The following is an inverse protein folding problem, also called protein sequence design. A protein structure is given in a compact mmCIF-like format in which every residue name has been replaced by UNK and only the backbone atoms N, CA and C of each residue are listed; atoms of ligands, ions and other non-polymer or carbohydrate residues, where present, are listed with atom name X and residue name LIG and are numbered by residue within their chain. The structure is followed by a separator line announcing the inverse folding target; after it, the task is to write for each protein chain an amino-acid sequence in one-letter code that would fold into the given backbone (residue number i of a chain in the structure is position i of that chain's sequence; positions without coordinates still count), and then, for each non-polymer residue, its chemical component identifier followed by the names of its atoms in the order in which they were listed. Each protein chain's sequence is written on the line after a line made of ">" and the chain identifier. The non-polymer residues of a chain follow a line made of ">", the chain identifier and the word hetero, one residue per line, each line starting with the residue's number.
data_IF_658772360571
#
_entry.id   IF_658772360571
#
_cell.length_a   1.000
_cell.length_b   1.000
_cell.length_c   1.000
_cell.angle_alpha   90.00
_cell.angle_beta   90.00
_cell.angle_gamma   90.00
#
_symmetry.space_group_name_H-M   'P 1'
#
loop_
_entity.id
_entity.type
_entity.pdbx_description
1 polymer ?
#
# COMPACT_ATOMS: atom_id res chain seq x y z
N UNK A 1 13.71 12.46 21.09
CA UNK A 1 12.95 12.75 20.15
C UNK A 1 12.36 11.29 19.90
N UNK A 2 10.74 10.94 19.74
CA UNK A 2 10.58 9.58 19.47
C UNK A 2 10.11 9.24 18.33
N UNK A 3 11.05 8.01 18.19
CA UNK A 3 11.65 7.48 16.62
C UNK A 3 10.31 7.30 15.68
N UNK A 4 10.01 8.18 15.00
CA UNK A 4 8.59 8.10 14.17
C UNK A 4 8.69 7.43 12.92
N UNK A 5 9.33 6.37 13.28
CA UNK A 5 9.97 5.23 12.01
C UNK A 5 9.23 4.33 12.53
N UNK A 6 7.99 3.87 11.46
CA UNK A 6 7.36 2.82 11.22
C UNK A 6 7.66 1.63 10.91
N UNK A 7 8.04 1.85 9.83
CA UNK A 7 8.79 0.06 9.34
C UNK A 7 10.31 0.92 9.14
N UNK A 8 11.32 -0.58 9.23
CA UNK A 8 12.49 -0.21 9.21
C UNK A 8 13.13 -1.26 8.30
N UNK A 9 13.88 -1.39 7.23
CA UNK A 9 14.38 -2.47 6.49
C UNK A 9 16.41 -1.89 6.66
N UNK A 10 17.00 -4.02 6.80
CA UNK A 10 18.27 -3.36 7.14
C UNK A 10 18.49 -4.50 6.05
N UNK A 11 19.61 -4.46 5.11
CA UNK A 11 19.98 -5.12 4.11
C UNK A 11 19.07 -6.30 3.55
N UNK A 12 17.51 -5.97 3.92
CA UNK A 12 16.41 -6.53 3.09
C UNK A 12 16.83 -7.60 1.77
N UNK A 13 16.47 -8.58 2.03
CA UNK A 13 16.03 -9.35 0.21
C UNK A 13 14.68 -9.89 0.76
N UNK A 14 14.08 -10.38 0.09
CA UNK A 14 12.77 -11.24 0.12
C UNK A 14 13.03 -12.72 0.05
N UNK A 15 12.23 -13.21 0.46
CA UNK A 15 12.86 -14.92 0.39
C UNK A 15 11.95 -15.70 -0.83
N UNK A 16 10.91 -14.68 -1.58
CA UNK A 16 10.35 -15.32 -2.39
C UNK A 16 10.09 -14.46 -3.68
N UNK A 17 11.11 -14.44 -4.32
CA UNK A 17 11.35 -13.61 -5.53
C UNK A 17 10.72 -14.11 -6.83
N UNK A 18 10.97 -15.67 -7.03
CA UNK A 18 10.56 -16.43 -7.77
C UNK A 18 12.00 -16.32 -8.80
N UNK A 19 12.70 -16.13 -8.74
CA UNK A 19 14.39 -16.27 -9.50
C UNK A 19 15.51 -16.29 -8.58
N UNK A 20 16.67 -16.21 -9.62
CA UNK A 20 17.82 -16.10 -8.53
C UNK A 20 18.17 -14.60 -8.27
N UNK A 21 17.98 -13.64 -7.27
CA UNK A 21 18.31 -12.79 -7.17
C UNK A 21 19.65 -12.08 -6.43
N UNK A 22 20.68 -11.19 -7.33
CA UNK A 22 21.89 -11.13 -6.51
C UNK A 22 22.31 -9.81 -6.61
N UNK A 23 21.21 -9.24 -6.39
CA UNK A 23 21.19 -7.54 -6.73
C UNK A 23 21.28 -6.74 -5.03
N UNK A 24 21.18 -6.01 -5.29
CA UNK A 24 21.52 -4.92 -3.78
C UNK A 24 20.60 -5.64 -3.00
N UNK A 25 20.79 -5.41 -1.35
CA UNK A 25 19.87 -5.61 -0.61
C UNK A 25 19.35 -3.94 0.23
N UNK A 26 18.41 -4.42 0.39
CA UNK A 26 17.38 -2.48 0.76
C UNK A 26 17.48 -2.24 2.44
N UNK A 27 18.20 -1.39 2.20
CA UNK A 27 17.81 -0.58 3.29
C UNK A 27 17.25 0.57 3.28
N UNK A 28 16.09 0.73 4.65
CA UNK A 28 14.07 1.36 3.96
C UNK A 28 14.03 2.09 5.50
N UNK A 29 13.94 3.53 5.35
CA UNK A 29 12.92 3.68 6.86
C UNK A 29 11.69 4.35 6.55
N UNK A 30 10.65 3.92 6.50
CA UNK A 30 9.45 4.44 6.43
C UNK A 30 8.92 5.60 7.63
N UNK A 31 8.56 6.69 7.69
CA UNK A 31 8.42 7.46 9.05
C UNK A 31 6.95 7.95 8.93
N UNK A 32 6.33 8.19 9.89
CA UNK A 32 4.64 8.74 9.67
C UNK A 32 4.28 9.36 8.26
N UNK A 33 3.56 10.09 7.61
CA UNK A 33 3.03 10.61 6.80
C UNK A 33 4.06 10.63 5.33
N UNK A 34 4.90 9.77 5.48
CA UNK A 34 6.13 9.67 4.56
C UNK A 34 5.00 8.40 3.48
N UNK A 35 5.35 9.00 1.93
CA UNK A 35 5.43 8.15 0.90
C UNK A 35 6.36 7.43 -0.22
N UNK A 36 6.66 6.10 0.01
CA UNK A 36 7.51 5.35 -0.90
C UNK A 36 6.42 4.78 -2.00
N UNK A 37 6.96 4.93 -3.04
CA UNK A 37 6.92 4.45 -4.28
C UNK A 37 7.89 3.03 -4.89
N UNK A 38 7.18 2.09 -4.89
CA UNK A 38 8.35 0.75 -5.76
C UNK A 38 7.56 0.77 -7.30
N UNK A 39 9.05 0.83 -8.17
CA UNK A 39 8.75 0.69 -9.28
C UNK A 39 9.39 0.21 -10.03
N UNK A 40 9.30 -0.09 -11.16
CA UNK A 40 10.34 -1.13 -12.35
C UNK A 40 9.44 -2.06 -13.36
N UNK A 41 10.14 -2.99 -13.80
CA UNK A 41 9.71 -3.44 -15.09
C UNK A 41 8.53 -4.78 -14.60
N UNK A 42 7.65 -4.97 -15.17
CA UNK A 42 6.81 -6.43 -15.25
C UNK A 42 7.38 -7.25 -15.03
N UNK A 43 7.04 -8.29 -14.06
CA UNK A 43 7.88 -9.98 -13.22
C UNK A 43 9.17 -9.15 -12.48
N UNK A 44 9.54 -8.12 -11.93
CA UNK A 44 10.74 -7.56 -11.46
C UNK A 44 10.25 -8.70 -9.35
N UNK A 45 9.20 -8.43 -9.38
CA UNK A 45 9.00 -9.08 -7.82
C UNK A 45 8.62 -7.82 -7.14
N UNK A 46 8.31 -6.73 -7.68
CA UNK A 46 7.56 -5.41 -6.84
C UNK A 46 6.43 -5.86 -5.55
N UNK A 47 6.10 -6.68 -5.71
CA UNK A 47 5.03 -7.68 -5.26
C UNK A 47 5.29 -8.02 -3.65
N UNK A 48 6.24 -8.80 -4.09
CA UNK A 48 7.13 -9.32 -2.78
C UNK A 48 7.97 -8.57 -2.12
N UNK A 49 8.41 -7.54 -2.88
CA UNK A 49 9.15 -6.46 -2.27
C UNK A 49 8.13 -6.10 -0.91
N UNK A 50 6.94 -5.81 -1.51
CA UNK A 50 6.21 -4.93 -0.71
C UNK A 50 5.68 -5.81 0.55
N UNK A 51 5.32 -6.93 0.03
CA UNK A 51 4.66 -8.19 1.57
C UNK A 51 5.98 -7.94 2.25
N UNK A 52 7.30 -8.57 1.75
CA UNK A 52 8.24 -8.54 2.71
C UNK A 52 8.61 -7.41 3.50
N UNK A 53 8.36 -6.04 2.80
CA UNK A 53 8.85 -4.57 3.86
C UNK A 53 7.53 -4.48 4.69
N UNK A 54 6.10 -5.14 4.59
CA UNK A 54 5.21 -4.87 5.66
C UNK A 54 5.01 -6.30 6.35
N UNK A 55 5.98 -7.37 6.42
CA UNK A 55 5.89 -8.09 7.59
C UNK A 55 5.38 -9.80 6.91
N UNK A 56 4.66 -9.58 5.76
CA UNK A 56 3.77 -10.77 4.93
C UNK A 56 4.18 -11.68 4.27
N UNK A 57 5.28 -11.57 3.99
CA UNK A 57 6.50 -12.70 3.78
C UNK A 57 8.00 -12.95 4.28
N UNK A 58 8.76 -13.92 4.29
CA UNK A 58 9.75 -14.05 4.85
C UNK A 58 10.78 -13.64 3.96
N UNK A 59 11.87 -12.82 4.36
CA UNK A 59 13.52 -12.62 3.98
C UNK A 59 14.10 -13.69 4.21
N UNK A 60 14.65 -13.31 2.45
CA UNK A 60 16.01 -14.59 2.34
C UNK A 60 17.28 -13.84 3.28
N UNK A 61 17.15 -12.41 3.61
CA UNK A 61 18.43 -12.21 3.99
C UNK A 61 18.16 -10.50 4.81
N UNK A 62 18.68 -9.82 5.94
CA UNK A 62 18.23 -8.81 6.15
C UNK A 62 17.65 -9.38 7.24
N UNK A 63 16.86 -7.71 7.88
CA UNK A 63 15.85 -7.42 8.76
C UNK A 63 15.02 -6.45 8.60
N UNK A 64 13.85 -7.02 9.08
CA UNK A 64 12.26 -6.52 8.75
C UNK A 64 11.52 -5.92 10.33
N UNK A 65 11.82 -4.22 10.64
CA UNK A 65 11.85 -3.69 11.94
C UNK A 65 10.26 -2.92 11.75
N UNK A 66 8.79 -4.05 12.47
CA UNK A 66 7.59 -3.16 12.31
C UNK A 66 7.20 -1.92 13.63
N UNK A 67 7.09 -1.18 13.69
CA UNK A 67 6.93 -0.52 14.94
C UNK A 67 7.90 -0.69 15.74
N UNK A 68 9.27 -0.82 15.43
CA UNK A 68 10.32 -1.11 16.72
C UNK A 68 10.66 -2.59 16.54
N UNK A 69 9.96 -3.74 16.29
CA UNK A 69 10.33 -5.02 16.85
C UNK A 69 10.59 -5.49 15.59
N UNK A 70 11.67 -6.39 15.29
CA UNK A 70 11.95 -7.26 14.70
C UNK A 70 11.37 -8.14 14.54
N UNK A 71 10.77 -8.56 12.95
CA UNK A 71 9.58 -9.14 12.51
C UNK A 71 9.59 -10.64 13.04
N UNK A 72 10.63 -11.53 13.27
CA UNK A 72 11.07 -12.54 13.38
C UNK A 72 10.78 -12.59 15.19
N UNK A 73 10.42 -12.19 15.58
CA UNK A 73 10.19 -12.05 16.84
C UNK A 73 8.81 -11.67 17.82
N UNK A 74 8.35 -11.24 16.88
CA UNK A 74 7.07 -10.58 17.00
C UNK A 74 6.24 -12.08 17.59
N UNK A 75 5.27 -11.83 18.54
CA UNK A 75 4.73 -12.45 19.12
C UNK A 75 3.46 -12.95 18.67
N UNK A 76 2.33 -13.63 18.85
CA UNK A 76 1.05 -13.84 18.07
C UNK A 76 -0.17 -12.60 18.43
N UNK A 77 0.11 -11.96 19.67
CA UNK A 77 -0.52 -10.90 19.80
C UNK A 77 -0.32 -9.58 19.62
N UNK A 78 1.26 -9.52 19.48
CA UNK A 78 1.87 -7.90 19.15
C UNK A 78 1.35 -8.16 17.50
N UNK A 79 1.46 -9.23 16.79
CA UNK A 79 0.85 -9.31 15.47
C UNK A 79 -0.57 -8.82 14.93
N UNK A 80 -0.92 -9.12 15.96
CA UNK A 80 -2.61 -9.19 15.83
C UNK A 80 -2.67 -7.21 16.18
N UNK A 81 -2.21 -6.50 16.57
CA UNK A 81 -1.75 -5.09 16.96
C UNK A 81 -1.24 -4.35 15.44
N UNK A 82 -0.11 -5.44 15.08
CA UNK A 82 0.73 -4.92 14.25
C UNK A 82 -0.13 -4.79 12.42
N UNK A 83 -0.95 -5.78 12.58
CA UNK A 83 -1.91 -6.33 11.30
C UNK A 83 -3.10 -4.96 11.12
N UNK A 84 -3.38 -4.44 12.48
CA UNK A 84 -4.40 -3.64 12.43
C UNK A 84 -3.88 -2.23 12.07
N UNK A 85 -2.15 -1.59 12.66
CA UNK A 85 -1.52 -0.41 12.20
C UNK A 85 -1.22 -1.49 10.88
N UNK A 86 -0.79 -1.83 9.82
CA UNK A 86 -0.24 -1.74 9.07
C UNK A 86 -1.33 -2.90 7.68
N UNK A 87 -2.21 -1.91 7.11
CA UNK A 87 -2.83 -2.27 5.92
C UNK A 87 -2.53 -2.70 4.69
N UNK A 88 -2.26 -3.74 4.25
CA UNK A 88 -2.22 -3.82 3.15
C UNK A 88 -3.27 -4.48 2.14
N UNK A 89 -3.22 -4.10 0.36
CA UNK A 89 -4.48 -4.26 -0.02
C UNK A 89 -3.62 -4.83 -1.92
N UNK A 90 -4.27 -6.01 -1.77
CA UNK A 90 -4.05 -6.56 -3.43
C UNK A 90 -4.90 -6.03 -4.43
N UNK A 91 -4.45 -6.33 -5.54
CA UNK A 91 -5.45 -5.33 -6.92
C UNK A 91 -6.67 -6.50 -6.94
N UNK A 92 -6.77 -7.78 -6.03
CA UNK A 92 -7.74 -8.53 -5.85
C UNK A 92 -8.21 -8.28 -4.55
N UNK A 93 -9.43 -7.44 -4.36
CA UNK A 93 -9.65 -6.70 -2.74
C UNK A 93 -10.14 -8.05 -2.15
N UNK A 94 -10.32 -9.41 -2.26
CA UNK A 94 -10.72 -10.20 -1.09
C UNK A 94 -12.16 -9.60 -0.57
N UNK A 95 -13.17 -9.42 -0.79
CA UNK A 95 -14.17 -9.26 -0.38
C UNK A 95 -15.06 -10.45 -0.04
N UNK A 96 -16.08 -10.53 1.33
CA UNK A 96 -16.48 -11.74 1.66
C UNK A 96 -17.97 -11.09 0.97
N UNK A 97 -17.48 -12.40 -0.60
CA UNK A 97 -18.94 -12.70 -1.54
C UNK A 97 -20.61 -12.33 -0.44
N UNK A 98 -20.46 -13.17 0.46
CA UNK A 98 -21.85 -13.26 1.17
C UNK A 98 -22.22 -12.28 2.03
N UNK A 99 -21.61 -10.81 2.19
CA UNK A 99 -22.02 -9.45 2.46
C UNK A 99 -21.78 -8.52 1.88
N UNK A 100 -22.47 -7.50 1.71
CA UNK A 100 -22.71 -6.16 1.18
C UNK A 100 -21.77 -5.13 0.84
N UNK A 101 -21.44 -4.17 0.75
CA UNK A 101 -20.51 -3.18 0.40
C UNK A 101 -20.23 -3.08 1.92
N UNK A 102 -21.69 -2.58 2.72
CA UNK A 102 -21.05 -1.95 3.98
C UNK A 102 -20.82 -2.80 4.96
N UNK A 103 -21.06 -4.24 5.36
CA UNK A 103 -20.97 -5.31 5.77
C UNK A 103 -19.45 -5.49 5.63
N UNK A 104 -19.03 -5.64 4.42
CA UNK A 104 -17.03 -6.14 4.17
C UNK A 104 -16.58 -4.78 4.69
N UNK A 105 -16.93 -3.45 4.93
CA UNK A 105 -16.48 -2.62 5.50
C UNK A 105 -16.35 -2.24 7.02
N UNK A 106 -17.35 -3.10 7.74
CA UNK A 106 -17.53 -2.65 8.89
C UNK A 106 -17.10 -4.45 9.53
N UNK A 107 -17.03 -5.61 8.76
CA UNK A 107 -16.62 -6.78 9.86
C UNK A 107 -15.09 -6.62 10.53
N UNK A 108 -14.01 -5.93 9.67
CA UNK A 108 -12.88 -6.36 10.40
C UNK A 108 -12.72 -5.25 11.53
N UNK A 109 -13.40 -4.33 11.77
CA UNK A 109 -13.80 -3.29 12.79
C UNK A 109 -14.44 -3.87 13.91
N UNK A 110 -15.65 -4.56 13.28
CA UNK A 110 -16.34 -5.80 14.46
C UNK A 110 -15.69 -6.71 15.38
N UNK A 111 -14.76 -7.47 14.34
CA UNK A 111 -14.47 -8.53 14.92
C UNK A 111 -13.27 -8.13 16.22
N UNK A 112 -12.77 -6.88 15.38
CA UNK A 112 -11.27 -6.13 16.63
C UNK A 112 -11.89 -5.51 17.49
N UNK A 113 -13.31 -5.09 18.10
CA UNK A 113 -14.02 -4.19 18.81
C UNK A 113 -15.12 -5.23 19.56
N UNK A 114 -15.12 -6.23 19.40
CA UNK A 114 -15.93 -7.11 19.82
C UNK A 114 -16.92 -6.98 21.64
N UNK A 115 -15.39 -6.68 22.23
CA UNK A 115 -15.36 -6.48 23.62
C UNK A 115 -15.62 -5.09 24.18
N UNK A 116 -15.89 -4.00 23.32
CA UNK A 116 -16.55 -2.73 22.94
C UNK A 116 -17.53 -2.23 22.23
N UNK A 117 -18.81 -3.09 23.44
CA UNK A 117 -19.49 -2.79 22.77
C UNK A 117 -20.60 -0.96 22.59
N UNK A 118 -20.56 -0.34 23.00
CA UNK A 118 -20.97 1.08 23.05
C UNK A 118 -20.67 1.71 21.71
N UNK A 119 -19.79 1.77 20.63
CA UNK A 119 -19.45 2.29 19.60
C UNK A 119 -20.65 1.94 18.27
N UNK A 120 -20.47 0.63 18.25
CA UNK A 120 -21.33 0.47 16.72
C UNK A 120 -21.91 1.65 16.17
N UNK A 121 -22.92 2.56 16.86
CA UNK A 121 -23.70 3.23 15.79
C UNK A 121 -22.37 4.28 15.56
N UNK A 122 -21.73 4.78 15.83
CA UNK A 122 -20.42 5.24 15.85
C UNK A 122 -19.57 4.95 14.93
N UNK A 123 -19.45 3.92 14.74
CA UNK A 123 -18.31 2.68 13.71
C UNK A 123 -19.32 2.94 12.65
N UNK A 124 -20.39 2.46 11.92
CA UNK A 124 -21.16 2.76 11.10
C UNK A 124 -21.54 4.08 10.62
N UNK A 125 -21.84 5.52 11.24
CA UNK A 125 -21.53 6.11 10.65
C UNK A 125 -19.92 7.23 10.27
N UNK A 126 -18.61 6.29 10.69
CA UNK A 126 -17.70 6.50 10.12
C UNK A 126 -16.90 5.78 8.98
N UNK A 127 -18.09 4.57 8.88
CA UNK A 127 -18.05 3.62 7.55
C UNK A 127 -18.63 4.11 6.66
N UNK A 128 -19.95 4.89 6.87
CA UNK A 128 -20.56 5.42 5.90
C UNK A 128 -19.85 7.05 5.44
N UNK A 129 -19.36 7.79 6.13
CA UNK A 129 -18.80 8.93 5.73
C UNK A 129 -17.11 8.50 5.06
N UNK A 130 -16.68 7.89 5.45
CA UNK A 130 -15.75 7.20 4.84
C UNK A 130 -15.77 6.79 3.18
N UNK A 131 -16.63 6.23 3.36
CA UNK A 131 -16.97 5.60 1.89
C UNK A 131 -17.87 6.82 1.17
N UNK A 132 -18.44 7.79 1.64
CA UNK A 132 -19.26 8.85 0.71
C UNK A 132 -17.59 9.24 0.61
N UNK A 133 -16.73 9.84 0.92
CA UNK A 133 -15.58 10.67 1.35
C UNK A 133 -15.59 9.62 -0.30
N UNK A 134 -14.96 8.50 -0.41
CA UNK A 134 -14.21 7.83 -1.17
C UNK A 134 -14.96 8.38 -2.29
N UNK A 135 -16.57 7.82 -2.34
CA UNK A 135 -17.15 7.76 -3.92
C UNK A 135 -18.69 7.66 -3.63
N UNK A 136 -19.33 8.39 -3.56
CA UNK A 136 -20.63 8.43 -3.00
C UNK A 136 -21.95 7.89 -4.22
N UNK A 137 -21.58 7.61 -4.96
CA UNK A 137 -21.96 6.64 -6.40
C UNK A 137 -21.97 4.74 -5.91
N UNK A 138 -21.55 4.55 -4.79
CA UNK A 138 -21.35 3.02 -5.06
C UNK A 138 -22.58 2.42 -4.20
N UNK A 139 -23.26 1.62 -4.66
CA UNK A 139 -24.44 1.00 -4.07
C UNK A 139 -23.78 0.08 -2.96
N UNK A 140 -23.87 0.28 -1.78
CA UNK A 140 -23.42 -0.29 -0.37
C UNK A 140 -24.10 -1.47 -0.16
N UNK A 141 -25.63 -1.61 -0.85
CA UNK A 141 -26.74 -2.70 -0.35
C UNK A 141 -26.31 -3.85 -1.03
N UNK A 142 -25.72 -3.63 -2.07
CA UNK A 142 -25.01 -4.90 -3.41
C UNK A 142 -24.06 -5.67 -2.67
N UNK A 143 -23.94 -7.23 -3.15
CA UNK A 143 -23.02 -7.91 -2.93
C UNK A 143 -21.72 -7.55 -3.92
N UNK A 144 -20.45 -8.01 -3.78
CA UNK A 144 -19.83 -7.52 -4.32
C UNK A 144 -19.80 -8.45 -6.01
N UNK A 145 -20.10 -9.35 -5.94
CA UNK A 145 -21.00 -9.88 -7.17
C UNK A 145 -21.21 -9.08 -8.47
N UNK A 146 -21.97 -7.92 -7.55
CA UNK A 146 -22.88 -7.07 -8.42
C UNK A 146 -22.36 -5.37 -8.78
N UNK A 147 -20.88 -5.69 -7.69
CA UNK A 147 -20.06 -4.10 -7.92
C UNK A 147 -18.61 -4.41 -8.78
N UNK A 148 -19.18 -3.13 -9.68
CA UNK A 148 -17.76 -2.92 -10.44
C UNK A 148 -16.40 -3.53 -9.51
N UNK A 149 -15.29 -3.76 -9.92
CA UNK A 149 -14.37 -3.90 -9.97
C UNK A 149 -13.29 -2.40 -9.12
N UNK A 150 -13.95 -1.41 -9.61
CA UNK A 150 -13.71 -0.24 -9.00
C UNK A 150 -14.07 0.14 -7.57
N UNK A 151 -15.69 0.15 -7.93
CA UNK A 151 -15.90 0.31 -6.62
C UNK A 151 -15.74 -1.10 -5.32
N UNK A 152 -15.74 -2.37 -5.54
CA UNK A 152 -14.81 -3.13 -5.01
C UNK A 152 -13.85 -2.49 -4.07
N UNK A 153 -12.32 -2.34 -5.22
CA UNK A 153 -11.38 -1.77 -4.44
C UNK A 153 -11.52 -0.48 -3.93
N UNK A 154 -12.27 0.27 -4.04
CA UNK A 154 -12.68 1.53 -2.98
C UNK A 154 -13.54 0.99 -1.68
N UNK A 155 -14.42 0.01 -1.76
CA UNK A 155 -14.56 -0.46 -0.77
C UNK A 155 -13.68 -1.25 0.18
N UNK A 156 -12.92 -2.21 -0.56
CA UNK A 156 -11.80 -2.86 0.32
C UNK A 156 -10.41 -1.42 0.86
N UNK A 157 -10.75 -0.29 0.32
CA UNK A 157 -9.72 0.51 0.84
C UNK A 157 -10.63 1.37 2.24
N UNK A 158 -11.89 1.71 2.06
CA UNK A 158 -12.73 2.54 3.53
C UNK A 158 -12.45 0.76 4.06
N UNK A 159 -12.28 -0.80 4.04
CA UNK A 159 -12.37 -1.30 5.09
C UNK A 159 -11.17 -1.52 5.70
N UNK A 160 -10.09 -1.08 5.24
CA UNK A 160 -8.66 -0.94 5.63
C UNK A 160 -8.62 0.40 6.67
N UNK A 161 -9.20 1.41 6.19
CA UNK A 161 -9.01 2.95 6.53
C UNK A 161 -9.64 2.79 7.40
N UNK A 162 -11.01 2.35 8.32
CA UNK A 162 -11.75 2.27 9.00
C UNK A 162 -10.95 1.62 10.56
N UNK A 163 -10.14 1.00 10.37
CA UNK A 163 -9.23 0.35 11.46
C UNK A 163 -8.29 1.50 11.97
N UNK A 164 -8.13 2.69 11.16
CA UNK A 164 -7.24 3.94 10.92
C UNK A 164 -5.53 3.25 11.52
N UNK A 165 -5.39 2.80 10.24
CA UNK A 165 -3.84 2.05 10.07
C UNK A 165 -2.71 3.24 10.32
N UNK A 166 -1.59 3.12 10.46
CA UNK A 166 -0.45 3.92 10.16
C UNK A 166 0.22 4.09 9.17
N UNK A 167 -0.26 2.59 8.59
CA UNK A 167 0.23 2.77 7.20
C UNK A 167 -0.55 1.78 6.38
N UNK A 168 -0.61 2.14 5.06
CA UNK A 168 -1.20 2.02 3.92
C UNK A 168 -0.64 1.27 2.62
N UNK A 169 -0.42 0.21 2.78
CA UNK A 169 -0.16 -0.69 1.73
C UNK A 169 -0.64 -1.39 0.42
N UNK A 170 -0.27 -0.83 -0.73
CA UNK A 170 -1.03 -0.73 -2.01
C UNK A 170 0.14 -1.45 -3.01
N UNK A 171 -0.69 -2.18 -3.73
CA UNK A 171 -0.38 -3.32 -4.68
C UNK A 171 -0.75 -2.78 -6.09
N UNK A 172 -0.43 -2.54 -6.81
CA UNK A 172 -1.26 -1.63 -8.08
C UNK A 172 -2.99 -1.24 -7.89
N UNK A 173 -2.47 -0.13 -7.15
CA UNK A 173 -4.16 -0.02 -6.64
C UNK A 173 -4.95 0.77 -7.73
N UNK A 174 -4.59 0.99 -9.12
CA UNK A 174 -4.69 1.63 -10.30
C UNK A 174 -5.71 0.53 -11.46
N UNK A 175 -5.23 -0.73 -10.77
CA UNK A 175 -5.12 -1.66 -12.37
C UNK A 175 -6.96 -1.38 -12.84
N UNK A 176 -7.65 -1.04 -12.26
CA UNK A 176 -9.51 -1.78 -12.85
C UNK A 176 -9.87 -0.24 -13.19
N UNK A 177 -9.19 1.37 -12.98
CA UNK A 177 -9.78 2.16 -13.12
C UNK A 177 -9.53 2.89 -14.00
N UNK A 178 -10.46 4.13 -14.47
CA UNK A 178 -10.41 4.65 -15.95
C UNK A 178 -9.73 5.93 -15.44
N UNK A 179 -9.21 6.92 -16.51
CA UNK A 179 -8.75 8.32 -15.72
C UNK A 179 -9.80 9.11 -14.94
N UNK A 180 -10.97 9.39 -15.20
CA UNK A 180 -11.49 10.22 -14.07
C UNK A 180 -12.07 9.80 -12.83
N UNK A 181 -12.35 8.43 -12.92
CA UNK A 181 -12.36 7.66 -11.48
C UNK A 181 -10.84 7.22 -10.70
N UNK A 182 -10.00 7.07 -11.48
CA UNK A 182 -8.29 7.17 -11.25
C UNK A 182 -7.93 8.75 -10.36
N UNK A 183 -8.20 9.70 -11.12
CA UNK A 183 -8.01 11.12 -10.43
C UNK A 183 -8.65 11.15 -9.04
N UNK A 184 -10.31 11.05 -9.25
CA UNK A 184 -10.90 11.44 -7.75
C UNK A 184 -10.16 10.46 -6.71
N UNK A 185 -9.84 9.45 -6.77
CA UNK A 185 -9.09 8.36 -5.90
C UNK A 185 -7.51 8.26 -5.40
N UNK A 186 -7.08 9.44 -6.25
CA UNK A 186 -5.82 9.39 -5.89
C UNK A 186 -5.86 10.87 -5.50
N UNK A 187 -6.40 12.01 -5.39
CA UNK A 187 -6.64 13.29 -4.82
C UNK A 187 -7.31 12.59 -2.91
N UNK A 188 -8.11 11.61 -2.87
CA UNK A 188 -8.68 10.96 -2.00
C UNK A 188 -7.26 10.36 -1.01
N UNK A 189 -6.45 9.49 -1.67
CA UNK A 189 -5.56 8.99 -1.18
C UNK A 189 -4.15 10.70 -0.54
N UNK A 190 -4.37 11.04 -1.36
CA UNK A 190 -3.15 12.39 -1.16
C UNK A 190 -3.91 13.11 0.09
N UNK A 191 -5.14 13.23 0.39
CA UNK A 191 -5.78 13.72 1.49
C UNK A 191 -5.46 12.85 2.58
N UNK A 192 -5.95 11.46 2.48
CA UNK A 192 -5.32 10.72 3.48
C UNK A 192 -3.78 10.70 4.35
N UNK A 193 -3.00 11.09 3.12
CA UNK A 193 -1.53 11.60 3.10
C UNK A 193 -0.95 12.51 4.12
N UNK A 194 -1.68 13.62 4.06
CA UNK A 194 -1.78 14.68 4.30
C UNK A 194 -2.44 15.16 5.91
N UNK A 195 -3.12 14.39 6.27
CA UNK A 195 -3.79 14.11 7.04
C UNK A 195 -2.90 13.12 8.13
N UNK A 196 -1.83 12.16 7.96
CA UNK A 196 -0.85 11.93 8.28
C UNK A 196 -0.66 10.31 8.56
N UNK A 197 -1.27 9.54 7.39
CA UNK A 197 -1.46 8.46 6.76
C UNK A 197 0.14 7.96 6.04
N UNK A 198 0.73 7.27 6.22
CA UNK A 198 2.03 6.63 5.54
C UNK A 198 1.38 5.35 4.12
N UNK A 199 1.99 6.10 3.20
CA UNK A 199 1.81 5.24 1.94
C UNK A 199 3.08 4.74 1.45
N UNK A 200 2.94 2.94 0.67
CA UNK A 200 3.63 2.29 0.72
C UNK A 200 3.24 1.88 -0.89
N UNK A 201 3.59 2.10 -1.72
CA UNK A 201 2.47 1.52 -2.94
C UNK A 201 3.49 0.97 -3.89
N UNK A 202 3.58 -0.80 -4.87
CA UNK A 202 3.47 -0.69 -6.34
C UNK A 202 2.87 -0.30 -7.17
N UNK A 203 3.48 0.80 -7.88
CA UNK A 203 2.31 1.14 -9.12
C UNK A 203 3.11 1.04 -10.56
N UNK A 204 2.31 1.05 -11.29
CA UNK A 204 2.69 0.92 -13.21
C UNK A 204 2.57 2.88 -13.35
N UNK A 205 1.73 3.36 -12.73
CA UNK A 205 1.24 4.93 -12.88
C UNK A 205 2.88 5.59 -12.51
N UNK A 206 3.88 5.46 -13.22
CA UNK A 206 4.93 6.47 -13.11
C UNK A 206 5.01 7.68 -12.49
N UNK A 207 4.47 8.60 -13.28
CA UNK A 207 4.06 10.04 -13.28
C UNK A 207 3.42 10.01 -11.85
N UNK A 208 2.25 9.44 -11.45
CA UNK A 208 1.61 9.75 -10.09
C UNK A 208 3.15 9.37 -9.15
N UNK A 209 3.70 7.73 -9.35
CA UNK A 209 4.65 7.45 -8.55
C UNK A 209 5.12 9.00 -8.15
N UNK A 210 6.19 9.28 -8.84
CA UNK A 210 7.01 10.50 -8.66
C UNK A 210 6.47 11.61 -8.40
N UNK A 211 5.29 11.96 -8.67
CA UNK A 211 4.95 13.37 -8.09
C UNK A 211 4.22 13.25 -6.59
N UNK A 212 4.20 12.43 -6.17
CA UNK A 212 3.51 11.84 -4.79
C UNK A 212 4.51 11.62 -3.45
N UNK A 213 5.63 10.89 -4.15
CA UNK A 213 6.56 10.41 -3.14
C UNK A 213 7.82 11.13 -2.61
N UNK A 214 8.17 10.95 -1.62
CA UNK A 214 9.15 11.26 -0.80
C UNK A 214 10.50 10.65 -1.34
N UNK A 215 10.05 9.21 -1.24
CA UNK A 215 11.16 7.92 -1.48
C UNK A 215 10.52 7.14 -2.47
N UNK A 216 11.29 6.64 -3.42
CA UNK A 216 11.23 5.45 -4.61
C UNK A 216 12.38 4.46 -5.04
N UNK A 217 11.64 3.71 -5.03
CA UNK A 217 12.12 2.17 -4.56
C UNK A 217 12.34 1.60 -6.17
N UNK A 218 13.43 1.70 -7.27
CA UNK A 218 13.30 0.91 -8.38
C UNK A 218 13.83 -0.71 -8.19
N UNK A 219 12.76 -1.41 -8.76
CA UNK A 219 13.18 -3.27 -8.62
C UNK A 219 13.10 -3.60 -10.59
N UNK A 220 14.96 -4.24 -10.16
CA UNK A 220 14.42 -4.76 -11.46
C UNK A 220 14.66 -6.61 -11.19
N UNK A 221 14.99 -7.35 -11.68
CA UNK A 221 15.29 -8.36 -11.69
C UNK A 221 16.70 -8.95 -11.26
N UNK A 222 17.58 -7.83 -11.69
CA UNK A 222 19.00 -8.11 -11.53
C UNK A 222 20.03 -7.12 -10.22
N UNK A 223 18.59 -6.00 -9.66
CA UNK A 223 19.63 -5.21 -8.99
C UNK A 223 17.63 -4.21 -8.37
N UNK A 224 18.68 -3.37 -7.23
CA UNK A 224 17.50 -2.79 -6.76
C UNK A 224 18.28 -0.93 -6.72
N UNK A 225 17.25 -0.23 -6.70
CA UNK A 225 17.90 1.04 -6.83
C UNK A 225 16.92 2.13 -5.66
N UNK A 226 17.60 2.79 -4.57
CA UNK A 226 17.00 3.49 -3.87
C UNK A 226 17.20 4.91 -3.98
N UNK A 227 16.23 5.70 -3.90
CA UNK A 227 16.02 7.69 -4.30
C UNK A 227 15.84 8.18 -3.09
N UNK A 228 16.11 9.72 -2.82
CA UNK A 228 15.32 9.91 -1.42
C UNK A 228 14.38 11.07 -1.95
N UNK A 229 14.21 11.25 -3.50
CA UNK A 229 13.60 12.40 -3.92
C UNK A 229 13.30 11.83 -5.43
N UNK A 230 12.48 12.50 -6.08
CA UNK A 230 12.42 12.68 -7.53
C UNK A 230 13.08 13.19 -8.02
N UNK A 231 14.23 14.10 -7.71
CA UNK A 231 15.04 14.74 -8.82
C UNK A 231 16.37 13.24 -8.75
N UNK A 232 16.40 13.34 -7.38
CA UNK A 232 17.12 11.90 -7.42
C UNK A 232 17.37 10.98 -8.54
N UNK A 233 16.33 10.36 -8.94
CA UNK A 233 15.25 9.33 -10.34
C UNK A 233 16.34 10.03 -10.90
N UNK A 234 16.12 11.04 -11.86
CA UNK A 234 16.08 11.90 -12.80
C UNK A 234 17.54 11.89 -12.94
N UNK A 235 18.16 12.69 -11.51
CA UNK A 235 19.80 12.72 -11.99
C UNK A 235 20.60 11.69 -11.28
N UNK A 236 19.97 10.42 -11.46
CA UNK A 236 20.65 9.00 -11.12
C UNK A 236 21.95 8.23 -12.33
N UNK A 237 21.87 8.75 -13.73
CA UNK A 237 22.67 8.20 -14.40
C UNK A 237 22.52 6.57 -15.43
N UNK A 238 21.46 6.44 -14.15
CA UNK A 238 21.60 4.98 -14.30
C UNK A 238 20.94 4.60 -15.76
N UNK A 239 21.47 3.57 -16.76
CA UNK A 239 20.50 3.58 -17.71
C UNK A 239 19.70 2.63 -17.77
N UNK A 240 19.08 1.34 -16.70
CA UNK A 240 18.23 0.78 -16.95
C UNK A 240 17.12 1.79 -16.17
N UNK A 241 17.05 2.71 -15.04
CA UNK A 241 16.36 3.51 -14.34
C UNK A 241 15.63 4.58 -15.84
N UNK A 242 16.62 4.88 -16.29
CA UNK A 242 16.26 6.24 -16.87
C UNK A 242 15.61 5.41 -18.39
N UNK A 243 16.11 4.47 -19.38
CA UNK A 243 15.02 3.77 -19.86
C UNK A 243 13.56 3.49 -19.40
N UNK A 244 13.78 3.43 -18.42
CA UNK A 244 12.43 2.72 -17.97
C UNK A 244 11.34 3.68 -17.58
N UNK A 245 11.50 4.91 -17.13
CA UNK A 245 11.55 6.10 -16.84
C UNK A 245 10.70 6.60 -18.73
N UNK A 246 11.59 7.01 -19.33
CA UNK A 246 11.52 7.85 -20.61
C UNK A 246 10.63 6.74 -21.60
N UNK A 247 10.57 5.58 -21.34
CA UNK A 247 9.69 4.90 -22.33
C UNK A 247 8.26 4.79 -21.41
N UNK A 248 7.74 5.18 -20.59
CA UNK A 248 6.82 5.46 -19.22
C UNK A 248 5.93 7.04 -20.01
N UNK A 249 7.36 7.50 -19.67
CA UNK A 249 6.81 9.16 -19.95
C UNK A 249 6.23 9.76 -21.17
N UNK A 250 6.46 8.78 -22.45
CA UNK A 250 6.52 8.92 -23.70
C UNK A 250 4.86 8.45 -23.90
N UNK A 251 4.36 7.48 -23.31
CA UNK A 251 2.99 6.97 -23.31
C UNK A 251 1.68 7.96 -22.75
N UNK A 252 2.21 9.02 -22.08
CA UNK A 252 1.72 10.15 -21.64
C UNK A 252 1.39 10.98 -22.07
N UNK A 253 1.88 11.34 -23.38
CA UNK A 253 2.02 12.40 -24.64
C UNK A 253 1.87 12.24 -25.75
N UNK A 254 0.46 11.16 -25.79
CA UNK A 254 0.41 10.92 -27.20
C UNK A 254 -1.22 10.49 -26.78
#
# INVERSE_FOLDING_TARGET
>A
MQNDTIIRCQQLIPGQLGFDYKGKALDLELGRGEVISIIGPNYSGKGNWLRTICGLEDQSAGKVYLKGIDSSDISAEDWAKIRMSIAYLHEDTALLSAANGLMNVLIPALYHRLDEAPEKPLLADRALNLLEEIDPQINLDELPAYLSKVHQYKIAVARALLLEPDVLALNNPFAHFNSDSKQQFQVFIENQVKNGLSLIMVTHDISYALDISDKIIFVSREDLFYFDSKQAVFDCGIPIVNKFINLQGNQVSA
#
